data_IF_041318929929
#
_entry.id   IF_041318929929
#
_cell.length_a   1.000
_cell.length_b   1.000
_cell.length_c   1.000
_cell.angle_alpha   90.00
_cell.angle_beta   90.00
_cell.angle_gamma   90.00
#
_symmetry.space_group_name_H-M   'P 1'
#
loop_
_entity.id
_entity.type
_entity.pdbx_description
1 polymer ?
#
# COMPACT_ATOMS: atom_id res chain seq x y z
N UNK A 1 -4.77 -3.73 29.58
CA UNK A 1 -5.03 -2.03 28.55
C UNK A 1 -6.41 -2.17 28.00
N UNK A 2 -7.19 -1.58 27.55
CA UNK A 2 -8.15 -1.32 27.17
C UNK A 2 -8.04 -0.99 25.11
N UNK A 3 -7.68 -2.05 24.44
CA UNK A 3 -7.94 -2.76 23.43
C UNK A 3 -9.17 -1.55 22.88
N UNK A 4 -8.83 -0.61 21.79
CA UNK A 4 -9.96 -0.21 20.90
C UNK A 4 -10.34 -0.92 20.10
N UNK A 5 -11.31 -1.35 19.90
CA UNK A 5 -12.42 -2.23 19.56
C UNK A 5 -13.08 -1.54 18.40
N UNK A 6 -13.00 -0.58 18.01
CA UNK A 6 -13.40 0.39 17.03
C UNK A 6 -12.41 1.00 15.66
N UNK A 7 -10.96 0.61 16.33
CA UNK A 7 -10.04 1.70 15.48
C UNK A 7 -8.92 1.00 15.80
N UNK A 8 -8.11 1.11 14.48
CA UNK A 8 -6.43 -0.30 14.67
C UNK A 8 -5.88 0.69 15.66
N UNK A 9 -5.10 -0.06 16.55
CA UNK A 9 -4.30 0.03 17.71
C UNK A 9 -3.31 -0.37 17.55
N UNK A 10 -1.83 0.45 18.12
CA UNK A 10 -0.68 -0.06 18.40
C UNK A 10 -0.80 -0.87 19.97
N UNK A 11 -0.61 -2.42 19.59
CA UNK A 11 -0.24 -3.22 20.44
C UNK A 11 1.12 -3.53 21.51
N UNK A 12 1.40 -3.35 22.48
CA UNK A 12 3.00 -3.65 23.10
C UNK A 12 3.64 -4.52 23.06
N UNK A 13 2.39 -5.69 23.09
CA UNK A 13 2.71 -6.81 23.56
C UNK A 13 2.07 -8.28 22.72
N UNK A 14 2.35 -9.06 22.61
CA UNK A 14 1.38 -10.46 22.12
C UNK A 14 0.25 -10.81 23.33
N UNK A 15 0.62 -10.36 24.32
CA UNK A 15 -0.59 -10.59 25.61
C UNK A 15 -1.61 -10.05 25.19
N UNK A 16 -1.75 -8.51 24.91
CA UNK A 16 -1.90 -7.95 24.66
C UNK A 16 -3.40 -7.90 23.72
N UNK A 17 -2.76 -8.67 22.77
CA UNK A 17 -3.60 -9.02 21.64
C UNK A 17 -5.30 -9.50 21.98
N UNK A 18 -6.32 -9.46 21.28
CA UNK A 18 -7.41 -10.22 21.67
C UNK A 18 -7.73 -11.99 21.00
N UNK A 19 -8.09 -12.17 21.66
CA UNK A 19 -8.24 -14.24 21.21
C UNK A 19 -9.40 -13.94 19.83
N UNK A 20 -9.15 -14.37 19.01
CA UNK A 20 -8.23 -15.54 18.74
C UNK A 20 -7.24 -15.35 18.10
N UNK A 21 -6.43 -13.81 17.92
CA UNK A 21 -5.38 -13.89 17.20
C UNK A 21 -4.26 -14.12 18.09
N UNK A 22 -4.64 -13.64 19.21
CA UNK A 22 -3.47 -13.86 20.46
C UNK A 22 -2.89 -15.31 20.61
N UNK A 23 -3.51 -16.05 20.67
CA UNK A 23 -3.49 -18.29 20.54
C UNK A 23 -2.19 -18.35 19.51
N UNK A 24 -2.74 -18.01 18.20
CA UNK A 24 -2.44 -17.97 16.91
C UNK A 24 -0.75 -17.47 16.60
N UNK A 25 -0.16 -15.89 17.27
CA UNK A 25 0.18 -15.14 17.52
C UNK A 25 1.54 -15.89 18.08
N UNK A 26 1.30 -16.17 19.41
CA UNK A 26 1.61 -17.34 20.57
C UNK A 26 2.73 -18.23 19.59
N UNK A 27 2.18 -18.92 18.98
CA UNK A 27 2.21 -20.21 18.44
C UNK A 27 3.41 -20.09 17.25
N UNK A 28 3.62 -18.66 16.74
CA UNK A 28 3.94 -18.52 15.20
C UNK A 28 5.11 -17.45 15.62
N UNK A 29 5.44 -16.85 17.26
CA UNK A 29 6.23 -15.93 18.00
C UNK A 29 7.03 -16.36 18.71
N UNK A 30 8.08 -16.74 18.17
CA UNK A 30 9.56 -17.08 19.07
C UNK A 30 9.71 -16.18 20.22
N UNK A 31 9.78 -16.52 21.72
CA UNK A 31 10.45 -15.73 22.88
C UNK A 31 11.66 -14.48 22.71
N UNK A 32 12.49 -15.18 21.77
CA UNK A 32 13.83 -14.56 21.27
C UNK A 32 13.35 -13.48 19.99
N UNK A 33 12.14 -13.35 19.46
CA UNK A 33 11.86 -12.23 18.26
C UNK A 33 11.28 -11.33 18.83
N UNK A 34 11.96 -10.11 18.41
CA UNK A 34 12.15 -8.68 18.82
C UNK A 34 10.96 -8.10 17.89
N UNK A 35 10.08 -7.92 18.44
CA UNK A 35 8.74 -7.16 18.17
C UNK A 35 9.05 -5.84 17.67
N UNK A 36 9.07 -5.33 16.60
CA UNK A 36 9.21 -3.79 16.26
C UNK A 36 7.65 -2.77 16.07
N UNK A 37 6.59 -3.40 15.85
CA UNK A 37 5.66 -2.90 15.59
C UNK A 37 4.62 -3.98 15.41
N UNK A 38 3.57 -3.97 16.59
CA UNK A 38 2.06 -4.68 16.22
C UNK A 38 1.04 -3.88 16.33
N UNK A 39 -0.09 -4.20 15.55
CA UNK A 39 -1.22 -3.12 14.81
C UNK A 39 -2.56 -4.44 14.69
N UNK A 40 -3.35 -4.10 15.72
CA UNK A 40 -4.52 -4.97 16.30
C UNK A 40 -5.25 -4.03 14.99
N UNK A 41 -6.21 -4.51 13.80
CA UNK A 41 -7.16 -4.18 13.27
C UNK A 41 -8.36 -5.01 13.17
N UNK A 42 -9.30 -3.99 14.39
CA UNK A 42 -10.82 -4.73 14.62
C UNK A 42 -11.31 -5.64 13.72
N UNK A 43 -12.54 -6.22 13.83
CA UNK A 43 -13.50 -6.33 12.50
C UNK A 43 -14.31 -5.42 12.50
N UNK A 44 -14.49 -4.70 11.19
CA UNK A 44 -15.75 -3.36 11.01
C UNK A 44 -16.58 -3.70 9.57
N UNK A 45 -17.59 -3.26 9.63
CA UNK A 45 -18.45 -3.26 8.02
C UNK A 45 -17.49 -2.16 7.16
N UNK A 46 -17.32 -3.07 5.92
CA UNK A 46 -17.20 -1.57 5.26
C UNK A 46 -18.50 -0.90 4.56
N UNK A 47 -18.93 0.05 4.71
CA UNK A 47 -19.97 0.92 4.07
C UNK A 47 -20.65 0.35 2.95
N UNK A 48 -20.68 -0.41 2.20
CA UNK A 48 -21.20 -0.79 1.14
C UNK A 48 -22.76 -1.48 1.15
N UNK A 49 -23.48 -0.81 2.50
CA UNK A 49 -24.97 -0.93 2.44
C UNK A 49 -25.70 0.17 2.68
N UNK A 50 -26.40 0.63 1.64
CA UNK A 50 -27.59 0.54 1.99
C UNK A 50 -28.20 1.23 0.66
N UNK A 51 -29.26 -0.05 -0.13
CA UNK A 51 -30.16 0.47 -0.90
C UNK A 51 -31.25 0.62 -1.01
N UNK A 52 -32.25 1.54 -0.10
CA UNK A 52 -33.27 1.54 0.88
C UNK A 52 -34.44 0.76 -0.46
N UNK A 53 -34.60 -0.06 -1.32
CA UNK A 53 -35.69 -0.52 -2.04
C UNK A 53 -36.00 -2.01 -2.29
N UNK A 54 -35.15 -2.83 -1.62
CA UNK A 54 -35.49 -4.25 -1.59
C UNK A 54 -35.57 -5.08 -0.63
N UNK A 55 -36.85 -5.65 -0.43
CA UNK A 55 -37.08 -6.21 0.70
C UNK A 55 -35.83 -6.85 1.60
N UNK A 56 -35.55 -7.12 2.92
CA UNK A 56 -34.43 -7.85 3.28
C UNK A 56 -34.85 -9.29 3.39
N UNK A 57 -33.93 -10.08 2.45
CA UNK A 57 -33.97 -11.10 2.45
C UNK A 57 -32.66 -12.43 2.66
N UNK A 58 -31.23 -11.14 2.57
CA UNK A 58 -30.31 -12.03 3.24
C UNK A 58 -29.51 -10.67 3.98
N UNK A 59 -28.63 -11.28 5.64
CA UNK A 59 -28.36 -9.98 5.81
C UNK A 59 -27.04 -9.29 5.88
N UNK A 60 -26.98 -8.23 5.78
CA UNK A 60 -25.19 -7.68 5.19
C UNK A 60 -24.05 -8.63 6.02
N UNK A 61 -23.04 -9.17 4.88
CA UNK A 61 -22.16 -9.71 4.91
C UNK A 61 -20.92 -8.70 4.33
N UNK A 62 -20.40 -8.06 4.77
CA UNK A 62 -19.08 -7.77 4.33
C UNK A 62 -18.21 -6.93 5.39
N UNK A 63 -18.24 -8.14 6.58
CA UNK A 63 -16.58 -7.37 7.72
C UNK A 63 -15.54 -7.89 7.02
N UNK A 64 -15.07 -7.09 7.67
CA UNK A 64 -13.98 -6.40 7.19
C UNK A 64 -13.27 -7.63 8.52
N UNK A 65 -12.49 -8.99 8.37
CA UNK A 65 -11.94 -9.81 9.35
C UNK A 65 -11.24 -8.67 10.08
N UNK A 66 -10.91 -9.34 11.44
CA UNK A 66 -10.03 -8.66 12.03
C UNK A 66 -8.23 -9.38 11.83
N UNK A 67 -7.40 -7.98 11.78
CA UNK A 67 -6.22 -8.56 11.64
C UNK A 67 -5.21 -8.22 12.99
N UNK A 68 -4.08 -8.96 12.65
CA UNK A 68 -3.23 -7.80 13.46
C UNK A 68 -0.94 -8.35 12.47
N UNK A 69 -1.35 -6.99 12.85
CA UNK A 69 0.18 -6.76 11.33
C UNK A 69 1.07 -6.75 12.66
N UNK A 70 2.26 -7.44 12.75
CA UNK A 70 3.24 -7.75 13.23
C UNK A 70 4.41 -7.69 12.40
N UNK A 71 5.60 -6.76 12.59
CA UNK A 71 6.55 -6.40 11.70
C UNK A 71 7.85 -6.60 13.11
N UNK A 72 8.77 -7.49 12.74
CA UNK A 72 9.96 -8.53 13.37
C UNK A 72 11.12 -7.71 13.12
N UNK A 73 12.14 -8.02 13.91
CA UNK A 73 13.29 -7.75 13.28
C UNK A 73 13.75 -8.17 11.79
N UNK A 74 13.45 -9.01 11.36
CA UNK A 74 13.99 -9.44 9.80
C UNK A 74 12.94 -9.78 8.71
N UNK A 75 11.49 -9.85 9.62
CA UNK A 75 10.26 -10.57 8.99
C UNK A 75 8.96 -9.48 9.32
N UNK A 76 7.84 -9.70 8.79
CA UNK A 76 6.63 -9.33 9.06
C UNK A 76 5.64 -10.73 9.14
N UNK A 77 4.29 -10.95 10.26
CA UNK A 77 3.77 -11.11 9.93
C UNK A 77 2.18 -10.85 10.00
N UNK A 78 1.27 -11.79 9.69
CA UNK A 78 -0.04 -10.94 9.25
C UNK A 78 -0.85 -12.47 9.91
N UNK A 79 -1.88 -12.34 10.81
CA UNK A 79 -2.62 -13.15 11.58
C UNK A 79 -3.97 -12.62 11.04
N UNK A 80 -5.09 -13.04 10.66
CA UNK A 80 -6.50 -12.91 10.23
C UNK A 80 -7.66 -14.05 10.84
N UNK A 81 -8.35 -13.10 11.61
CA UNK A 81 -9.78 -14.16 11.88
C UNK A 81 -10.67 -14.64 10.48
N UNK A 82 -10.75 -15.93 10.80
CA UNK A 82 -11.98 -16.74 9.46
C UNK A 82 -12.33 -17.39 10.05
N UNK A 83 -13.48 -17.80 9.64
CA UNK A 83 -15.28 -18.34 10.22
C UNK A 83 -14.29 -19.59 10.94
N UNK A 84 -13.38 -20.59 10.11
CA UNK A 84 -12.46 -21.75 10.85
C UNK A 84 -11.50 -21.46 11.63
N UNK A 85 -11.51 -20.29 12.18
CA UNK A 85 -9.88 -20.03 13.06
C UNK A 85 -9.00 -18.90 12.46
N UNK A 86 -8.37 -18.94 12.85
CA UNK A 86 -7.09 -17.55 12.29
C UNK A 86 -5.84 -18.22 11.36
N UNK A 87 -5.80 -17.72 10.24
CA UNK A 87 -4.85 -17.68 9.17
C UNK A 87 -4.21 -16.71 9.50
N UNK A 88 -2.79 -17.59 9.76
CA UNK A 88 -1.36 -16.40 9.76
C UNK A 88 -0.19 -16.98 8.96
N UNK A 89 -0.27 -15.55 7.71
CA UNK A 89 0.66 -15.20 6.72
C UNK A 89 2.20 -15.09 7.50
N UNK A 90 3.42 -15.38 7.38
CA UNK A 90 4.72 -14.76 7.32
C UNK A 90 5.79 -14.73 6.25
N UNK A 91 6.15 -13.63 5.77
CA UNK A 91 7.41 -13.87 5.20
C UNK A 91 8.84 -12.83 5.67
N UNK A 92 10.12 -13.47 5.25
CA UNK A 92 11.07 -11.96 5.30
C UNK A 92 10.90 -11.19 4.73
N UNK A 93 11.59 -10.19 5.02
CA UNK A 93 11.99 -9.08 4.37
C UNK A 93 12.76 -9.69 2.82
N UNK A 94 13.76 -10.28 2.73
CA UNK A 94 14.15 -10.59 1.86
C UNK A 94 12.87 -11.37 0.84
N UNK A 95 11.83 -11.96 1.17
CA UNK A 95 11.08 -12.46 0.90
C UNK A 95 9.90 -11.11 0.25
N UNK A 96 9.78 -10.18 0.63
CA UNK A 96 9.03 -9.22 0.29
C UNK A 96 9.34 -8.26 -1.08
N UNK A 97 8.20 -8.42 -2.08
CA UNK A 97 8.71 -7.75 -3.32
C UNK A 97 8.19 -6.21 -3.36
N UNK A 98 6.94 -5.71 -2.80
CA UNK A 98 6.40 -4.64 -2.82
C UNK A 98 5.17 -4.18 -1.79
N UNK A 99 5.30 -2.91 -1.54
CA UNK A 99 3.84 -3.28 -0.41
C UNK A 99 2.75 -2.02 -1.21
N UNK A 100 1.02 -2.37 -0.83
CA UNK A 100 0.59 -1.80 -1.38
C UNK A 100 -0.66 -0.90 -0.37
N UNK A 101 -0.71 0.19 -0.26
CA UNK A 101 -1.17 1.24 0.67
C UNK A 101 -2.85 1.76 -0.09
N UNK A 102 -3.93 1.08 0.02
CA UNK A 102 -5.49 1.90 -0.57
C UNK A 102 -5.63 2.21 0.48
N UNK A 103 -6.34 3.74 0.58
CA UNK A 103 -6.68 4.64 1.24
C UNK A 103 -8.34 5.23 0.47
N UNK A 104 -9.23 5.06 1.03
CA UNK A 104 -10.45 5.44 0.64
C UNK A 104 -11.88 5.68 1.59
N UNK A 105 -11.80 7.42 1.95
CA UNK A 105 -12.73 7.55 2.80
C UNK A 105 -12.16 7.10 4.42
N UNK A 106 -13.19 5.91 4.88
CA UNK A 106 -12.82 5.58 6.17
C UNK A 106 -12.58 3.98 6.05
N UNK A 107 -12.37 3.36 4.88
CA UNK A 107 -11.75 2.33 4.66
C UNK A 107 -10.56 1.94 3.88
N UNK A 108 -9.76 1.34 4.42
CA UNK A 108 -8.16 1.40 3.80
C UNK A 108 -7.93 -0.49 3.97
N UNK A 109 -6.69 -0.54 2.83
CA UNK A 109 -6.57 -1.65 2.86
C UNK A 109 -4.70 -1.82 2.98
N UNK A 110 -3.89 -2.95 3.69
CA UNK A 110 -3.04 -2.44 2.94
C UNK A 110 -2.68 -4.41 2.66
N UNK A 111 -1.72 -4.15 1.51
CA UNK A 111 -1.50 -5.18 1.27
C UNK A 111 0.16 -5.63 1.28
N UNK A 112 0.55 -6.83 1.51
CA UNK A 112 1.75 -6.77 1.05
C UNK A 112 2.21 -8.03 0.10
N UNK A 113 3.13 -7.46 -0.68
CA UNK A 113 2.94 -8.90 -1.92
C UNK A 113 4.62 -9.26 -1.96
N UNK A 114 4.51 -10.94 -1.46
CA UNK A 114 5.68 -11.54 -1.06
C UNK A 114 5.99 -12.71 -2.18
N UNK A 115 6.71 -13.28 -2.48
CA UNK A 115 7.29 -14.43 -3.04
C UNK A 115 7.88 -15.73 -2.26
N UNK A 116 6.88 -16.54 -2.66
CA UNK A 116 7.39 -18.49 -1.27
C UNK A 116 7.78 -19.48 -2.88
N UNK A 117 8.49 -20.08 -3.24
CA UNK A 117 8.37 -21.29 -3.64
C UNK A 117 8.44 -20.78 -4.85
N UNK A 118 8.62 -19.90 -5.29
CA UNK A 118 8.86 -19.22 -6.70
C UNK A 118 7.46 -18.58 -6.94
N UNK A 119 6.37 -18.66 -6.47
CA UNK A 119 4.77 -18.10 -6.72
C UNK A 119 4.98 -17.11 -6.23
N UNK A 120 4.07 -15.96 -6.65
CA UNK A 120 3.85 -14.69 -5.73
C UNK A 120 2.52 -14.85 -4.96
N UNK A 121 2.56 -14.52 -3.53
CA UNK A 121 1.60 -14.38 -3.02
C UNK A 121 1.57 -13.06 -1.99
N UNK A 122 0.08 -12.90 -1.58
CA UNK A 122 -0.66 -11.79 -0.74
C UNK A 122 -1.17 -11.64 0.49
N UNK A 123 -0.96 -10.63 1.54
CA UNK A 123 -1.66 -10.59 2.75
C UNK A 123 -2.11 -9.39 2.24
N UNK A 124 -3.62 -9.57 2.83
CA UNK A 124 -4.13 -8.27 3.02
C UNK A 124 -4.58 -8.38 4.49
N UNK A 125 -4.60 -6.73 4.75
CA UNK A 125 -4.84 -6.28 5.82
C UNK A 125 -5.87 -5.16 5.59
N UNK A 126 -7.37 -5.26 5.89
CA UNK A 126 -8.20 -4.27 6.06
C UNK A 126 -8.58 -2.91 7.00
N UNK A 127 -8.44 -2.07 7.20
CA UNK A 127 -8.77 -1.33 8.49
C UNK A 127 -9.50 -0.13 8.05
N UNK A 128 -9.53 0.25 9.49
CA UNK A 128 -9.92 2.13 8.92
C UNK A 128 -9.47 3.51 9.43
N UNK A 129 -9.20 4.31 8.29
CA UNK A 129 -8.57 4.98 8.25
C UNK A 129 -8.02 5.76 9.18
N UNK A 130 -9.17 6.29 10.63
CA UNK A 130 -9.07 6.81 11.52
C UNK A 130 -7.53 6.79 12.08
N UNK A 131 -6.36 5.80 11.69
CA UNK A 131 -5.24 5.80 11.78
C UNK A 131 -4.61 4.99 11.40
N UNK A 132 -4.77 5.28 10.15
CA UNK A 132 -3.86 5.19 8.83
C UNK A 132 -1.98 5.40 9.10
N UNK A 133 -1.81 6.31 9.54
CA UNK A 133 -0.39 6.35 10.43
C UNK A 133 0.39 5.29 10.48
N UNK A 134 -0.20 4.22 11.34
CA UNK A 134 -0.21 3.22 11.95
C UNK A 134 0.62 2.10 11.07
N UNK A 135 0.16 1.95 9.89
CA UNK A 135 0.42 1.37 8.58
C UNK A 135 1.14 1.87 7.60
N UNK A 136 1.38 3.16 7.63
CA UNK A 136 2.84 3.62 7.05
C UNK A 136 3.80 3.72 8.23
N UNK A 137 3.65 3.56 9.36
CA UNK A 137 4.96 3.22 10.20
C UNK A 137 5.26 2.15 10.03
N UNK A 138 4.16 1.01 9.79
CA UNK A 138 4.93 0.03 9.68
C UNK A 138 5.48 -0.67 8.25
N UNK A 139 4.74 0.15 7.00
CA UNK A 139 5.47 0.21 6.00
C UNK A 139 6.70 0.72 5.98
N UNK A 140 7.21 1.62 6.35
CA UNK A 140 8.60 2.36 6.59
C UNK A 140 9.17 1.25 7.49
N UNK A 141 8.68 0.53 8.52
CA UNK A 141 9.78 -0.39 8.53
C UNK A 141 10.14 -1.79 8.10
N UNK A 142 9.36 -2.26 7.26
CA UNK A 142 9.45 -2.95 6.39
C UNK A 142 10.46 -2.65 5.27
N UNK A 143 9.82 -1.36 4.48
CA UNK A 143 11.23 -0.89 3.90
C UNK A 143 12.08 -0.86 4.00
N UNK A 144 12.51 -0.38 5.59
CA UNK A 144 13.97 -0.28 6.32
C UNK A 144 14.38 -1.92 6.06
N UNK A 145 13.70 -2.60 6.65
CA UNK A 145 13.98 -4.40 6.67
C UNK A 145 14.83 -4.62 5.15
N UNK A 146 13.67 -4.12 4.32
CA UNK A 146 14.48 -4.66 2.69
C UNK A 146 15.31 -4.54 2.82
N UNK A 147 15.69 -3.09 3.40
CA UNK A 147 17.10 -2.35 3.02
C UNK A 147 18.01 -2.42 3.88
N UNK A 148 17.76 -3.36 4.99
CA UNK A 148 18.73 -3.16 6.30
C UNK A 148 19.64 -2.26 6.43
N UNK A 149 18.45 -1.29 6.55
CA UNK A 149 18.88 -0.13 6.89
C UNK A 149 18.61 0.26 8.23
N UNK A 150 19.57 0.40 9.52
CA UNK A 150 18.75 0.75 10.86
C UNK A 150 18.02 2.15 10.51
N UNK A 151 16.75 1.87 11.19
CA UNK A 151 15.80 3.06 11.19
C UNK A 151 16.09 4.12 11.34
N UNK A 152 15.93 4.61 9.97
CA UNK A 152 16.23 6.23 10.06
C UNK A 152 15.82 7.37 10.76
N UNK A 153 16.07 8.06 11.77
CA UNK A 153 15.33 9.26 12.30
C UNK A 153 14.93 10.22 10.97
N UNK A 154 13.62 10.46 11.58
CA UNK A 154 13.23 11.47 10.55
C UNK A 154 14.23 12.58 10.33
N UNK A 155 14.59 12.94 9.03
CA UNK A 155 15.31 13.62 8.40
C UNK A 155 13.99 15.39 9.18
N UNK A 156 14.58 15.97 9.77
CA UNK A 156 13.78 17.19 10.26
C UNK A 156 13.98 18.39 8.90
N UNK A 157 14.72 18.25 7.69
CA UNK A 157 14.94 18.94 6.37
C UNK A 157 12.92 18.83 5.76
N UNK A 158 12.08 19.54 6.38
CA UNK A 158 10.63 19.51 6.18
C UNK A 158 10.23 20.83 5.00
N UNK A 159 11.34 21.31 4.35
CA UNK A 159 11.15 22.32 3.27
C UNK A 159 10.46 21.56 2.57
N UNK A 160 9.50 22.22 1.62
CA UNK A 160 8.81 22.22 0.76
C UNK A 160 9.53 21.40 -0.63
N UNK A 161 9.16 20.51 -1.36
CA UNK A 161 10.25 19.79 -2.43
C UNK A 161 10.01 20.63 -3.44
N UNK A 162 10.37 21.84 -4.32
CA UNK A 162 10.38 22.35 -5.04
C UNK A 162 9.75 22.22 -6.51
N UNK A 163 10.45 20.72 -6.54
CA UNK A 163 9.41 19.21 -7.69
C UNK A 163 8.12 19.24 -7.74
N UNK A 164 7.73 19.32 -6.18
CA UNK A 164 5.96 19.11 -6.07
C UNK A 164 5.53 20.67 -5.80
N UNK A 165 6.20 21.92 -5.53
CA UNK A 165 5.48 22.85 -5.74
C UNK A 165 4.28 23.55 -6.83
N UNK A 166 4.93 23.30 -8.09
CA UNK A 166 3.74 23.28 -9.24
C UNK A 166 2.75 22.09 -9.62
N UNK A 167 2.72 21.08 -8.56
CA UNK A 167 1.69 20.31 -8.72
C UNK A 167 0.07 20.43 -8.47
N UNK A 168 -0.75 20.22 -8.88
CA UNK A 168 -2.21 20.24 -8.45
C UNK A 168 -2.27 19.89 -6.29
N UNK A 169 -2.95 20.86 -5.82
CA UNK A 169 -2.72 20.59 -4.58
C UNK A 169 -2.97 19.30 -3.95
N UNK A 170 -3.96 18.66 -4.45
CA UNK A 170 -4.25 17.00 -3.90
C UNK A 170 -3.27 16.00 -4.38
N UNK A 171 -2.32 16.40 -5.43
CA UNK A 171 -1.40 15.16 -5.88
C UNK A 171 -0.15 15.71 -4.61
N UNK A 172 0.14 17.31 -4.64
CA UNK A 172 1.60 17.49 -3.90
C UNK A 172 1.11 17.06 -2.47
N UNK A 173 -0.13 16.69 -1.79
CA UNK A 173 -0.55 16.63 -0.47
C UNK A 173 -0.55 14.77 -0.13
N UNK A 174 -0.51 14.49 -1.11
CA UNK A 174 -0.51 12.92 -1.55
C UNK A 174 0.91 12.22 -1.48
N UNK A 175 1.83 12.73 -2.17
CA UNK A 175 3.00 12.91 -2.60
C UNK A 175 3.96 13.37 -0.82
N UNK A 176 3.51 14.18 -0.56
CA UNK A 176 3.80 14.83 0.81
C UNK A 176 3.23 13.52 1.68
N UNK A 177 2.38 13.23 1.91
CA UNK A 177 1.85 12.51 2.98
C UNK A 177 2.56 10.60 2.48
N UNK A 178 2.16 10.51 1.72
CA UNK A 178 3.19 9.03 1.35
C UNK A 178 4.12 8.74 0.99
N UNK A 179 5.32 10.19 0.71
CA UNK A 179 6.62 9.55 0.65
C UNK A 179 7.25 8.84 1.53
N UNK A 180 7.86 7.66 1.71
CA UNK A 180 8.38 7.24 2.79
C UNK A 180 9.78 8.34 3.59
N UNK A 181 9.30 8.20 5.04
CA UNK A 181 9.72 9.51 5.74
C UNK A 181 11.27 9.07 5.56
N UNK A 182 11.93 10.19 5.92
CA UNK A 182 13.65 10.00 6.43
C UNK A 182 14.25 10.47 4.35
N UNK A 183 13.15 10.12 3.53
CA UNK A 183 14.09 10.09 2.07
C UNK A 183 13.48 11.09 1.43
N UNK A 184 14.79 11.57 0.39
CA UNK A 184 14.56 13.06 -0.12
C UNK A 184 14.28 12.60 -1.60
N UNK A 185 13.14 13.12 -1.93
CA UNK A 185 12.50 13.40 -3.40
C UNK A 185 13.45 13.57 -4.62
N UNK A 186 14.48 12.57 -5.37
CA UNK A 186 14.84 12.53 -6.47
C UNK A 186 14.40 13.50 -7.91
N UNK A 187 13.29 12.92 -8.49
CA UNK A 187 12.47 12.98 -9.44
C UNK A 187 11.30 12.68 -8.84
N UNK A 188 10.38 13.42 -9.65
CA UNK A 188 8.74 12.98 -9.59
C UNK A 188 8.26 13.61 -11.03
N UNK A 189 6.80 12.90 -11.36
CA UNK A 189 6.12 13.43 -12.42
C UNK A 189 4.71 12.79 -12.04
N UNK A 190 4.07 13.26 -12.91
CA UNK A 190 2.11 13.30 -12.85
C UNK A 190 1.87 13.51 -14.14
N UNK A 191 0.74 12.52 -14.00
CA UNK A 191 -0.43 12.84 -14.80
C UNK A 191 -1.60 12.42 -14.73
N UNK A 192 -2.62 13.30 -15.38
CA UNK A 192 -3.92 13.41 -15.21
C UNK A 192 -4.38 12.44 -15.78
N UNK A 193 -5.92 12.01 -15.69
CA UNK A 193 -6.52 11.05 -15.90
C UNK A 193 -7.03 10.91 -17.56
N UNK A 194 -7.12 9.62 -18.65
CA UNK A 194 -7.69 9.87 -19.06
C UNK A 194 -8.73 9.05 -19.59
N UNK A 195 -10.29 10.43 -19.82
CA UNK A 195 -11.27 10.04 -20.01
C UNK A 195 -11.40 9.68 -21.85
N UNK A 196 -12.59 8.51 -21.69
CA UNK A 196 -13.16 8.64 -23.13
C UNK A 196 -14.17 8.50 -23.43
N UNK A 197 -14.38 9.20 -24.51
CA UNK A 197 -16.45 9.33 -24.50
C UNK A 197 -17.37 8.97 -23.95
N UNK A 198 -18.44 9.36 -23.60
CA UNK A 198 -19.09 9.24 -22.47
C UNK A 198 -18.42 9.21 -21.23
N UNK A 199 -17.44 10.42 -21.01
CA UNK A 199 -16.88 10.74 -19.31
C UNK A 199 -16.29 9.47 -18.67
N UNK A 200 -15.98 7.65 -19.64
CA UNK A 200 -15.37 6.90 -18.39
C UNK A 200 -13.68 7.27 -18.59
N UNK A 201 -13.65 6.75 -17.37
CA UNK A 201 -11.88 6.81 -16.95
C UNK A 201 -11.84 5.96 -17.49
N UNK A 202 -11.03 5.97 -18.56
CA UNK A 202 -9.59 4.95 -19.52
C UNK A 202 -8.19 4.61 -18.45
N UNK A 203 -8.06 5.49 -18.25
CA UNK A 203 -6.85 5.35 -17.08
C UNK A 203 -6.89 6.59 -16.23
N UNK A 204 -6.79 6.06 -14.99
CA UNK A 204 -6.76 7.32 -13.71
C UNK A 204 -5.64 8.21 -13.36
N UNK A 205 -5.76 8.99 -12.98
CA UNK A 205 -4.87 10.32 -12.73
C UNK A 205 -3.88 9.56 -11.81
N UNK A 206 -2.43 10.18 -11.79
CA UNK A 206 -1.50 9.44 -11.22
C UNK A 206 0.09 10.02 -11.24
N UNK A 207 0.63 10.09 -10.00
CA UNK A 207 1.99 9.98 -10.34
C UNK A 207 3.13 9.10 -9.77
N UNK A 208 4.54 9.75 -9.96
CA UNK A 208 5.47 8.89 -9.72
C UNK A 208 6.94 9.76 -9.10
N UNK A 209 6.83 8.75 -7.64
CA UNK A 209 7.91 9.70 -7.08
C UNK A 209 9.03 8.52 -6.89
N UNK A 210 10.26 9.02 -7.26
CA UNK A 210 11.86 8.71 -6.96
C UNK A 210 12.30 9.26 -5.66
N UNK A 211 13.32 8.19 -4.96
CA UNK A 211 13.75 8.52 -3.85
C UNK A 211 15.01 7.35 -4.08
N UNK A 212 16.08 7.60 -3.13
CA UNK A 212 17.03 6.73 -3.08
C UNK A 212 16.55 4.91 -2.95
N UNK A 213 15.87 4.93 -2.21
CA UNK A 213 15.27 3.59 -1.86
C UNK A 213 13.90 3.17 -2.28
N UNK A 214 13.57 3.96 -2.91
CA UNK A 214 12.14 3.46 -3.55
C UNK A 214 11.66 4.27 -4.40
N UNK A 215 10.81 3.66 -5.39
CA UNK A 215 10.16 4.34 -6.43
C UNK A 215 8.52 4.16 -6.16
N UNK A 216 7.88 5.19 -5.82
CA UNK A 216 6.39 5.02 -5.11
C UNK A 216 5.02 5.42 -6.29
N UNK A 217 4.68 4.53 -6.65
CA UNK A 217 3.12 5.08 -7.69
C UNK A 217 2.01 5.66 -6.46
N UNK A 218 1.70 6.63 -6.93
CA UNK A 218 0.14 7.35 -5.93
C UNK A 218 -0.73 6.93 -7.54
N UNK A 219 -1.98 6.42 -7.64
CA UNK A 219 -2.38 6.34 -8.34
C UNK A 219 -4.20 6.76 -7.81
N UNK A 220 -4.92 7.17 -8.37
CA UNK A 220 -6.47 7.69 -8.16
C UNK A 220 -7.10 6.00 -8.33
N UNK A 221 -8.12 5.81 -7.50
CA UNK A 221 -9.16 4.49 -8.06
C UNK A 221 -9.61 5.22 -8.83
N UNK A 222 -9.85 3.62 -9.53
CA UNK A 222 -10.63 3.87 -11.00
C UNK A 222 -11.80 4.14 -10.56
N UNK A 223 -13.04 4.91 -11.29
CA UNK A 223 -14.33 5.17 -11.30
C UNK A 223 -14.72 3.51 -11.94
N UNK A 224 -15.44 2.88 -10.80
CA UNK A 224 -16.46 2.20 -11.35
C UNK A 224 -17.89 2.76 -11.82
N UNK A 225 -18.34 2.70 -12.58
CA UNK A 225 -19.22 3.12 -13.84
C UNK A 225 -20.78 3.47 -12.96
N UNK A 226 -21.00 4.70 -12.03
CA UNK A 226 -21.83 4.95 -10.99
C UNK A 226 -22.90 5.29 -11.78
N UNK A 227 -24.29 4.65 -11.43
CA UNK A 227 -25.33 4.68 -12.31
C UNK A 227 -26.18 5.67 -11.39
N UNK A 228 -25.90 6.37 -10.43
CA UNK A 228 -26.05 7.23 -9.78
C UNK A 228 -25.77 8.62 -9.72
N UNK A 229 -26.42 9.94 -9.70
CA UNK A 229 -25.64 10.99 -10.11
C UNK A 229 -25.92 11.12 -8.17
N UNK A 230 -24.99 11.92 -7.90
CA UNK A 230 -24.85 12.77 -6.85
C UNK A 230 -23.48 12.93 -5.72
N UNK A 231 -22.60 12.07 -5.83
CA UNK A 231 -21.67 11.45 -5.16
C UNK A 231 -20.35 12.00 -5.53
N UNK A 232 -19.86 13.72 -5.70
CA UNK A 232 -18.91 14.00 -6.56
C UNK A 232 -17.35 13.73 -5.57
N UNK A 233 -17.38 13.02 -5.25
CA UNK A 233 -16.19 12.59 -4.22
C UNK A 233 -14.87 11.46 -4.62
N UNK A 234 -13.97 12.03 -5.48
CA UNK A 234 -12.77 11.19 -5.66
C UNK A 234 -12.31 10.79 -4.34
N UNK A 235 -12.57 10.42 -3.38
CA UNK A 235 -11.60 10.58 -2.16
C UNK A 235 -10.69 8.89 -2.45
N UNK A 236 -9.88 8.84 -3.01
CA UNK A 236 -8.89 7.95 -2.10
C UNK A 236 -7.85 7.31 -3.32
N UNK A 237 -6.28 6.27 -2.85
CA UNK A 237 -5.77 6.86 -3.72
C UNK A 237 -5.02 5.34 -3.54
N UNK A 238 -4.32 4.70 -4.78
CA UNK A 238 -3.65 3.47 -4.17
C UNK A 238 -2.55 3.65 -4.25
N UNK A 239 -1.71 3.39 -3.46
CA UNK A 239 0.33 3.57 -3.17
C UNK A 239 1.16 3.03 -3.54
N UNK A 240 1.74 2.35 -4.18
CA UNK A 240 2.45 0.99 -4.23
C UNK A 240 3.70 1.71 -3.84
N UNK A 241 4.44 0.96 -3.01
CA UNK A 241 6.17 1.40 -2.96
C UNK A 241 6.58 -0.09 -2.87
N UNK A 242 7.25 0.52 -4.43
CA UNK A 242 8.36 -0.41 -5.18
C UNK A 242 10.13 -0.32 -4.49
N UNK A 243 10.20 -1.23 -3.59
CA UNK A 243 11.67 -1.06 -3.01
C UNK A 243 13.03 -1.21 -4.35
N UNK A 244 13.40 -0.29 -4.38
CA UNK A 244 14.81 0.10 -5.30
C UNK A 244 15.61 -1.19 -5.74
N UNK A 245 15.62 -2.17 -4.60
CA UNK A 245 16.22 -2.85 -4.23
C UNK A 245 16.08 -4.31 -4.72
N UNK A 246 14.57 -3.93 -5.16
CA UNK A 246 13.54 -5.32 -5.48
C UNK A 246 13.80 -5.24 -6.94
N UNK A 247 13.92 -3.99 -7.77
CA UNK A 247 13.19 -3.74 -9.21
C UNK A 247 14.26 -4.07 -10.25
N UNK A 248 13.73 -5.23 -10.48
CA UNK A 248 15.05 -5.86 -11.83
C UNK A 248 15.12 -4.92 -13.28
N UNK A 249 13.83 -5.10 -13.25
CA UNK A 249 13.64 -4.10 -15.36
C UNK A 249 12.95 -3.28 -14.96
N UNK A 250 12.83 -2.32 -16.21
CA UNK A 250 11.70 -1.61 -16.38
C UNK A 250 11.35 -1.83 -18.40
N UNK A 251 10.04 -2.07 -18.65
CA UNK A 251 9.83 -1.74 -20.16
C UNK A 251 8.65 -0.32 -20.40
N UNK A 252 8.68 -0.05 -21.14
CA UNK A 252 7.22 1.25 -21.52
C UNK A 252 6.94 0.63 -22.77
N UNK A 253 5.46 0.12 -22.75
CA UNK A 253 5.06 0.20 -24.42
C UNK A 253 3.75 0.97 -24.62
N UNK A 254 3.49 1.11 -25.63
CA UNK A 254 2.67 2.16 -26.33
C UNK A 254 1.07 1.53 -26.65
N UNK A 255 0.17 2.02 -26.29
CA UNK A 255 -1.27 1.10 -26.48
C UNK A 255 -2.33 2.06 -26.67
N UNK A 256 -2.04 3.14 -28.10
CA UNK A 256 -3.00 3.95 -28.72
C UNK A 256 -3.07 5.10 -27.62
N UNK A 257 -4.11 5.19 -26.97
CA UNK A 257 -3.46 6.70 -25.80
C UNK A 257 -3.23 6.31 -24.54
N UNK A 258 -2.44 5.23 -24.61
CA UNK A 258 -1.82 4.86 -23.19
C UNK A 258 -0.75 4.16 -23.95
N UNK A 259 0.13 4.75 -22.12
CA UNK A 259 1.61 3.50 -22.12
C UNK A 259 1.25 3.09 -21.39
N UNK A 260 2.01 1.98 -21.33
CA UNK A 260 2.19 1.08 -20.22
C UNK A 260 3.91 1.21 -19.79
N UNK A 261 3.59 1.30 -18.27
CA UNK A 261 4.97 0.83 -17.30
C UNK A 261 4.92 -0.35 -16.93
N UNK A 262 5.45 -1.05 -17.41
CA UNK A 262 5.62 -2.30 -16.83
C UNK A 262 7.11 -2.29 -16.19
N UNK A 263 6.81 -3.30 -14.69
CA UNK A 263 7.94 -3.25 -13.50
C UNK A 263 8.18 -4.77 -13.33
N UNK A 264 9.32 -4.47 -13.59
CA UNK A 264 9.65 -6.26 -13.24
C UNK A 264 10.38 -6.27 -11.60
N UNK A 265 10.06 -7.15 -10.21
CA UNK A 265 10.19 -6.80 -9.27
C UNK A 265 10.75 -8.17 -8.66
N UNK A 266 11.40 -8.58 -8.04
CA UNK A 266 12.29 -9.80 -7.66
C UNK A 266 12.45 -9.76 -6.24
N UNK A 267 12.21 -10.42 -5.99
CA UNK A 267 12.71 -11.00 -4.19
C UNK A 267 13.49 -12.42 -4.04
N UNK A 268 13.64 -12.81 -3.55
CA UNK A 268 14.94 -14.08 -3.27
C UNK A 268 14.65 -15.18 -3.60
N UNK A 269 13.37 -15.29 -3.58
CA UNK A 269 12.71 -17.01 -3.96
C UNK A 269 11.41 -16.47 -5.12
N UNK A 270 11.54 -15.07 -5.81
CA UNK A 270 10.31 -15.15 -7.01
C UNK A 270 10.66 -13.78 -7.51
N UNK A 271 9.34 -13.54 -8.50
CA UNK A 271 9.41 -12.35 -9.04
C UNK A 271 8.12 -12.44 -9.45
N UNK A 272 7.79 -10.66 -9.76
CA UNK A 272 6.41 -10.22 -10.14
C UNK A 272 6.61 -8.81 -11.50
N UNK A 273 5.32 -9.00 -12.17
CA UNK A 273 5.41 -7.77 -13.19
C UNK A 273 4.09 -7.00 -13.02
N UNK A 274 4.10 -6.01 -12.72
CA UNK A 274 2.97 -5.21 -12.64
C UNK A 274 2.93 -3.92 -13.53
N UNK A 275 1.55 -3.99 -13.88
CA UNK A 275 1.74 -2.80 -15.24
C UNK A 275 0.88 -1.56 -14.64
N UNK A 276 1.94 -0.09 -15.05
CA UNK A 276 0.82 1.12 -14.52
C UNK A 276 0.55 1.79 -16.05
N UNK A 277 -0.82 2.40 -15.59
CA UNK A 277 -1.34 3.06 -16.96
C UNK A 277 -1.10 3.75 -17.21
N UNK A 278 -0.81 4.90 -17.96
CA UNK A 278 -0.96 6.23 -18.32
C UNK A 278 -0.99 6.97 -19.49
N UNK A 279 -1.19 8.17 -19.85
CA UNK A 279 -1.18 8.78 -20.65
C UNK A 279 0.19 8.91 -21.87
N UNK A 280 -0.20 8.66 -22.74
CA UNK A 280 0.88 8.14 -23.79
C UNK A 280 1.85 9.54 -23.96
N UNK A 281 1.42 10.46 -24.09
CA UNK A 281 1.82 11.68 -24.20
C UNK A 281 2.93 12.19 -23.21
N UNK A 282 3.26 11.03 -22.00
CA UNK A 282 4.02 11.40 -20.73
C UNK A 282 4.56 10.09 -20.94
N UNK A 283 5.55 9.18 -21.59
CA UNK A 283 6.18 8.31 -21.95
C UNK A 283 7.11 8.52 -21.63
N UNK A 284 7.63 9.89 -22.21
CA UNK A 284 9.43 10.43 -22.14
C UNK A 284 9.07 10.77 -20.78
N UNK A 285 8.39 11.59 -19.69
CA UNK A 285 8.78 12.02 -18.55
C UNK A 285 8.59 11.01 -17.76
N UNK A 286 8.02 9.88 -17.75
CA UNK A 286 7.75 8.48 -17.24
C UNK A 286 9.40 7.88 -17.52
N UNK A 287 9.54 7.61 -18.73
CA UNK A 287 10.80 7.00 -18.76
C UNK A 287 11.96 7.60 -17.99
N UNK A 288 12.19 8.97 -17.86
CA UNK A 288 13.18 9.74 -17.54
C UNK A 288 13.09 9.69 -15.94
N UNK A 289 11.85 9.70 -15.69
CA UNK A 289 11.70 9.52 -14.35
C UNK A 289 11.79 7.97 -13.60
N UNK A 290 11.44 7.10 -14.26
CA UNK A 290 11.89 5.69 -13.87
C UNK A 290 12.98 5.34 -13.72
N UNK A 291 13.88 5.97 -14.72
CA UNK A 291 15.13 6.04 -14.64
C UNK A 291 16.14 5.73 -13.66
N UNK A 292 15.90 6.92 -12.61
CA UNK A 292 16.33 7.26 -11.42
C UNK A 292 16.07 6.16 -10.70
N UNK A 293 15.73 5.59 -10.64
CA UNK A 293 15.45 4.55 -9.82
C UNK A 293 16.49 2.89 -10.02
N UNK A 294 16.97 3.35 -11.27
CA UNK A 294 18.00 2.13 -11.52
C UNK A 294 19.51 2.85 -12.23
N UNK A 295 19.14 3.89 -11.84
CA UNK A 295 21.03 4.64 -11.81
C UNK A 295 21.79 4.68 -10.65
N UNK A 296 21.01 4.42 -9.32
CA UNK A 296 22.16 4.14 -8.72
C UNK A 296 22.46 2.62 -8.12
N UNK A 297 22.18 1.43 -9.05
CA UNK A 297 22.56 0.34 -8.63
C UNK A 297 23.90 -0.17 -9.33
N UNK A 298 24.83 0.82 -9.68
CA UNK A 298 25.97 1.33 -10.53
C UNK A 298 26.88 1.69 -9.47
#
# INVERSE_FOLDING_TARGET
MDIDTYFPTKVQTVDDVPEPLRRALKDKISPHERVRLMVYSPAFSTLEEQSPATTPTLPPTILAPATVLTVLEDSWLVATEEEDGVSVERARFSDTLFLELTSILLSGELKIYFASVGSPYTAAIPFNTVREWLYREAIDLILDGIDHVASVKAWTDDQPHPILETWPLKFRLEAERYRPIGQRLLTATRWNAVSGGFERDLSPAGALLVTKRNLVSIVEQKQAARRYAGDLHKFGGIITYFPTARLADFHISHHGRFGVLALQVHATHGAEKLEILFPSDREKAIAKTVQWAFTEKR
#
